data_IF_062907397862
#
_entry.id   IF_062907397862
#
_cell.length_a   1.000
_cell.length_b   1.000
_cell.length_c   1.000
_cell.angle_alpha   90.00
_cell.angle_beta   90.00
_cell.angle_gamma   90.00
#
_symmetry.space_group_name_H-M   'P 1'
#
loop_
_entity.id
_entity.type
_entity.pdbx_description
1 polymer ?
#
# COMPACT_ATOMS: atom_id res chain seq x y z
N UNK A 1 -12.78 2.12 -24.12
CA UNK A 1 -11.13 2.76 -24.34
C UNK A 1 -10.72 3.00 -22.59
N UNK A 2 -9.95 2.49 -21.73
CA UNK A 2 -9.13 3.06 -20.65
C UNK A 2 -8.70 4.46 -21.04
N UNK A 3 -8.76 5.26 -20.15
CA UNK A 3 -8.24 7.08 -20.52
C UNK A 3 -6.65 6.56 -19.58
N UNK A 4 -6.18 6.50 -20.67
CA UNK A 4 -4.34 7.20 -19.94
C UNK A 4 -4.50 8.15 -19.50
N UNK A 5 -3.66 8.12 -17.95
CA UNK A 5 -3.01 9.46 -17.34
C UNK A 5 -1.85 9.10 -17.28
N UNK A 6 -0.79 10.46 -17.57
CA UNK A 6 0.43 10.54 -17.50
C UNK A 6 0.72 11.46 -16.28
N UNK A 7 1.55 10.69 -15.17
CA UNK A 7 2.27 11.57 -14.36
C UNK A 7 4.03 11.76 -14.26
N UNK A 8 4.25 12.99 -13.79
CA UNK A 8 5.43 13.68 -13.83
C UNK A 8 6.06 13.47 -12.07
N UNK A 9 7.44 12.45 -12.05
CA UNK A 9 7.73 12.16 -10.86
C UNK A 9 9.23 12.60 -10.81
N UNK A 10 9.57 13.68 -10.05
CA UNK A 10 10.91 14.77 -9.68
C UNK A 10 11.36 13.64 -8.43
N UNK A 11 12.72 13.07 -9.21
CA UNK A 11 13.89 12.32 -8.82
C UNK A 11 14.70 13.27 -8.21
N UNK A 12 15.56 13.06 -6.90
CA UNK A 12 16.89 13.59 -6.94
C UNK A 12 17.42 12.79 -7.49
N UNK A 13 18.80 13.58 -7.76
CA UNK A 13 19.72 13.02 -8.89
C UNK A 13 20.49 11.64 -8.12
N UNK A 14 20.72 11.72 -6.76
CA UNK A 14 21.52 10.96 -6.04
C UNK A 14 20.66 9.50 -5.94
N UNK A 15 19.34 9.45 -5.81
CA UNK A 15 18.48 8.34 -5.86
C UNK A 15 18.26 7.68 -7.76
N UNK A 16 18.61 8.99 -8.24
CA UNK A 16 18.36 8.22 -9.69
C UNK A 16 19.16 7.56 -10.00
N UNK A 17 20.52 7.79 -9.59
CA UNK A 17 21.98 7.32 -9.89
C UNK A 17 22.05 5.82 -9.08
N UNK A 18 21.37 5.83 -8.14
CA UNK A 18 21.28 4.43 -7.24
C UNK A 18 20.26 3.57 -8.19
N UNK A 19 18.77 4.33 -8.57
CA UNK A 19 17.78 3.10 -9.37
C UNK A 19 18.95 3.01 -10.11
N UNK A 20 19.19 3.35 -11.14
CA UNK A 20 19.85 3.07 -12.56
C UNK A 20 20.83 1.80 -12.10
N UNK A 21 21.48 2.05 -11.22
CA UNK A 21 22.75 1.50 -10.99
C UNK A 21 21.61 -0.53 -10.63
N UNK A 22 20.75 -0.19 -9.59
CA UNK A 22 19.93 -1.42 -9.33
C UNK A 22 19.43 -1.71 -10.58
N UNK A 23 18.67 -0.96 -11.68
CA UNK A 23 17.88 -1.57 -13.11
C UNK A 23 19.55 -1.91 -13.90
N UNK A 24 20.66 -1.31 -13.95
CA UNK A 24 21.53 -2.26 -14.50
C UNK A 24 21.93 -3.47 -14.39
N UNK A 25 22.00 -3.99 -13.16
CA UNK A 25 22.45 -4.95 -12.16
C UNK A 25 21.66 -6.23 -12.99
N UNK A 26 20.61 -5.83 -13.01
CA UNK A 26 19.15 -6.80 -13.25
C UNK A 26 18.92 -6.58 -14.81
N UNK A 27 19.94 -6.11 -15.75
CA UNK A 27 19.65 -6.45 -17.30
C UNK A 27 18.57 -5.52 -17.52
N UNK A 28 17.62 -4.69 -16.48
CA UNK A 28 16.56 -4.30 -17.14
C UNK A 28 16.65 -2.57 -17.19
N UNK A 29 15.36 -2.25 -17.62
CA UNK A 29 15.53 -0.74 -18.40
C UNK A 29 14.69 -0.13 -17.01
N UNK A 30 15.58 1.23 -16.62
CA UNK A 30 15.03 1.53 -15.54
C UNK A 30 13.69 2.33 -15.20
N UNK A 31 12.92 2.51 -16.03
CA UNK A 31 11.58 3.09 -16.52
C UNK A 31 10.69 1.41 -15.85
N UNK A 32 11.12 0.48 -16.16
CA UNK A 32 10.23 -0.73 -16.47
C UNK A 32 10.05 -1.00 -14.82
N UNK A 33 11.86 -0.91 -14.06
CA UNK A 33 12.01 -1.49 -13.17
C UNK A 33 10.72 -0.49 -11.71
N UNK A 34 11.13 1.13 -12.04
CA UNK A 34 10.35 1.85 -11.40
C UNK A 34 8.67 1.31 -11.51
N UNK A 35 8.34 0.82 -12.46
CA UNK A 35 7.11 0.68 -12.69
C UNK A 35 6.29 -0.84 -11.83
N UNK A 36 7.12 -1.53 -12.19
CA UNK A 36 7.45 -2.82 -11.06
C UNK A 36 6.77 -2.65 -9.67
N UNK A 37 8.05 -1.54 -9.26
CA UNK A 37 8.45 -0.73 -7.84
C UNK A 37 6.72 -0.39 -7.64
N UNK A 38 6.37 0.86 -8.05
CA UNK A 38 4.77 1.17 -8.11
C UNK A 38 3.89 0.10 -7.61
N UNK A 39 3.65 -0.65 -8.71
CA UNK A 39 2.92 -1.70 -8.51
C UNK A 39 2.66 -2.71 -7.59
N UNK A 40 3.65 -3.05 -6.58
CA UNK A 40 4.03 -4.04 -5.86
C UNK A 40 3.88 -2.91 -4.79
N UNK A 41 3.90 -2.26 -4.69
CA UNK A 41 3.76 -0.89 -3.39
C UNK A 41 2.12 -0.90 -3.09
N UNK A 42 1.68 -0.51 -4.81
CA UNK A 42 0.24 -0.45 -4.61
C UNK A 42 -0.44 -1.75 -4.13
N UNK A 43 -0.61 -2.89 -4.48
CA UNK A 43 -0.82 -4.24 -4.59
C UNK A 43 -0.21 -4.45 -2.86
N UNK A 44 1.14 -4.07 -2.27
CA UNK A 44 0.93 -4.35 -0.85
C UNK A 44 0.04 -3.41 0.37
N UNK A 45 -0.11 -2.32 -0.72
CA UNK A 45 -0.91 -1.22 0.41
C UNK A 45 -2.27 -1.51 0.21
N UNK A 46 -2.96 -2.22 -0.99
CA UNK A 46 -4.09 -3.00 -1.08
C UNK A 46 -4.41 -3.91 -0.14
N UNK A 47 -3.37 -5.07 0.03
CA UNK A 47 -3.36 -6.30 0.59
C UNK A 47 -3.66 -5.51 2.13
N UNK A 48 -2.73 -4.85 2.79
CA UNK A 48 -2.90 -3.99 4.04
C UNK A 48 -4.14 -3.33 4.29
N UNK A 49 -4.62 -2.47 3.56
CA UNK A 49 -5.95 -2.28 3.37
C UNK A 49 -7.28 -3.04 3.48
N UNK A 50 -6.93 -3.98 2.86
CA UNK A 50 -7.91 -5.34 2.94
C UNK A 50 -7.37 -6.25 4.36
N UNK A 51 -6.88 -5.51 5.30
CA UNK A 51 -6.66 -5.97 6.57
C UNK A 51 -7.93 -5.98 7.21
N UNK A 52 -8.37 -7.03 7.55
CA UNK A 52 -9.92 -6.83 8.51
C UNK A 52 -9.52 -5.62 9.55
N UNK A 53 -8.99 -5.35 10.54
CA UNK A 53 -8.28 -4.61 11.32
C UNK A 53 -8.08 -3.50 10.81
N UNK A 54 -8.04 -2.76 9.43
CA UNK A 54 -8.03 -1.75 8.66
C UNK A 54 -9.71 -1.16 8.14
N UNK A 55 -9.76 -2.20 8.14
CA UNK A 55 -11.77 -2.61 7.37
C UNK A 55 -12.56 -1.78 8.71
N UNK A 56 -12.26 -2.15 10.36
CA UNK A 56 -13.25 -2.09 11.18
C UNK A 56 -13.02 -0.14 11.60
N UNK A 57 -12.26 0.13 10.87
CA UNK A 57 -12.43 2.20 10.97
C UNK A 57 -12.92 2.80 9.95
N UNK A 58 -12.86 1.75 8.47
CA UNK A 58 -13.90 2.63 7.74
C UNK A 58 -15.34 2.87 7.83
N UNK A 59 -16.23 1.98 9.32
CA UNK A 59 -17.23 2.48 9.31
C UNK A 59 -17.79 3.52 10.10
N UNK A 60 -17.90 5.06 9.52
CA UNK A 60 -18.09 6.01 10.06
C UNK A 60 -19.78 6.24 10.56
N UNK A 61 -19.72 5.87 11.61
CA UNK A 61 -21.53 6.11 12.28
C UNK A 61 -21.51 5.88 13.22
N UNK A 62 -20.71 5.33 14.17
CA UNK A 62 -20.68 5.84 15.64
C UNK A 62 -19.47 5.54 16.88
N UNK A 63 -19.37 6.25 18.10
CA UNK A 63 -18.08 6.51 18.71
C UNK A 63 -16.96 5.54 18.52
N UNK A 64 -15.82 5.67 19.27
CA UNK A 64 -14.96 5.30 19.91
C UNK A 64 -15.16 4.03 20.55
N UNK A 65 -16.04 3.96 21.18
CA UNK A 65 -16.26 2.66 21.77
C UNK A 65 -17.16 1.44 20.96
N UNK A 66 -17.16 1.99 19.68
CA UNK A 66 -17.37 0.91 18.97
C UNK A 66 -16.01 0.06 18.06
N UNK A 67 -14.70 0.70 18.34
CA UNK A 67 -13.74 0.73 17.54
C UNK A 67 -13.15 -0.20 18.71
N UNK A 68 -13.62 0.39 19.94
CA UNK A 68 -12.51 -0.58 20.73
C UNK A 68 -13.05 -2.03 21.03
N UNK A 69 -14.21 -2.06 21.10
CA UNK A 69 -15.18 -3.59 20.82
C UNK A 69 -14.75 -4.27 19.91
N UNK A 70 -14.84 -3.64 19.01
CA UNK A 70 -14.18 -4.61 17.70
C UNK A 70 -12.69 -4.73 17.34
N UNK A 71 -11.95 -4.26 18.06
CA UNK A 71 -10.59 -4.44 18.27
C UNK A 71 -10.05 -5.87 18.69
N UNK A 72 -10.90 -5.27 20.20
CA UNK A 72 -10.97 -6.90 21.21
C UNK A 72 -11.27 -8.00 20.56
N UNK A 73 -12.55 -8.10 19.59
CA UNK A 73 -12.92 -9.11 19.11
C UNK A 73 -12.18 -9.84 18.12
N UNK A 74 -11.66 -8.64 17.23
CA UNK A 74 -10.05 -9.34 16.73
C UNK A 74 -9.15 -9.85 17.28
N UNK A 75 -8.75 -9.38 18.32
CA UNK A 75 -7.72 -9.66 19.36
C UNK A 75 -7.49 -11.39 19.76
N UNK A 76 -8.68 -11.05 20.56
CA UNK A 76 -9.35 -12.13 21.22
C UNK A 76 -10.28 -12.96 20.78
N UNK A 77 -10.89 -12.76 19.93
CA UNK A 77 -12.00 -13.86 19.36
C UNK A 77 -13.40 -13.22 19.93
N UNK A 78 -14.10 -13.59 19.78
CA UNK A 78 -15.76 -13.80 20.59
C UNK A 78 -15.80 -13.91 21.73
N UNK A 79 -15.67 -13.35 22.93
CA UNK A 79 -16.01 -14.25 23.97
C UNK A 79 -17.35 -14.80 24.29
N UNK A 80 -17.77 -15.82 23.53
CA UNK A 80 -18.74 -16.34 24.16
C UNK A 80 -19.33 -16.69 25.91
N UNK A 81 -19.96 -15.27 25.89
CA UNK A 81 -20.29 -15.42 27.06
C UNK A 81 -22.29 -15.85 27.45
#
# INVERSE_FOLDING_TARGET
>A
MAKEKSMTIEIKANLYGQLEAIAQEQGSKLEDEIMAAIKSYIARMSAYSDDPFFQIGKAGKSGLKDLAKAHDEYLYGKVRG
#
